data_IF_038264624581
#
_entry.id   IF_038264624581
#
_cell.length_a   1.000
_cell.length_b   1.000
_cell.length_c   1.000
_cell.angle_alpha   90.00
_cell.angle_beta   90.00
_cell.angle_gamma   90.00
#
_symmetry.space_group_name_H-M   'P 1'
#
loop_
_entity.id
_entity.type
_entity.pdbx_description
1 polymer ?
#
# COMPACT_ATOMS: atom_id res chain seq x y z
N UNK A 1 -42.50 -2.44 12.75
CA UNK A 1 -41.27 -1.97 13.47
C UNK A 1 -40.34 -1.52 12.40
N UNK A 2 -39.81 0.11 13.00
CA UNK A 2 -38.79 0.37 11.62
C UNK A 2 -38.04 0.15 12.55
N UNK A 3 -36.70 -0.52 12.55
CA UNK A 3 -35.34 -0.81 13.41
C UNK A 3 -34.53 0.29 12.41
N UNK A 4 -34.30 1.42 13.29
CA UNK A 4 -33.37 2.07 12.48
C UNK A 4 -32.46 1.80 13.35
N UNK A 5 -30.52 1.40 12.99
CA UNK A 5 -29.77 1.65 13.83
C UNK A 5 -29.80 3.22 14.26
N UNK A 6 -29.30 3.16 15.85
CA UNK A 6 -28.85 4.57 16.76
C UNK A 6 -27.99 5.41 15.90
N UNK A 7 -28.14 6.62 15.91
CA UNK A 7 -27.70 7.92 15.29
C UNK A 7 -26.24 7.86 15.29
N UNK A 8 -25.37 7.20 16.12
CA UNK A 8 -24.01 7.43 16.23
C UNK A 8 -23.32 7.00 15.23
N UNK A 9 -24.52 5.83 14.47
CA UNK A 9 -23.41 4.95 13.47
C UNK A 9 -23.40 5.79 12.28
N UNK A 10 -23.83 7.36 11.78
CA UNK A 10 -23.97 7.85 10.85
C UNK A 10 -23.06 9.29 10.95
N UNK A 11 -22.41 9.72 12.46
CA UNK A 11 -22.02 10.76 13.02
C UNK A 11 -20.55 10.41 11.92
N UNK A 12 -20.21 11.76 11.36
CA UNK A 12 -19.09 12.03 11.14
C UNK A 12 -17.77 11.50 11.50
N UNK A 13 -16.86 10.52 11.33
CA UNK A 13 -15.89 10.09 11.99
C UNK A 13 -14.42 10.89 11.95
N UNK A 14 -14.28 11.39 12.72
CA UNK A 14 -13.64 12.82 12.96
C UNK A 14 -12.39 12.48 13.15
N UNK A 15 -10.84 13.68 12.85
CA UNK A 15 -9.87 13.08 14.38
C UNK A 15 -9.25 11.89 14.01
N UNK A 16 -9.30 10.62 14.98
CA UNK A 16 -8.22 9.83 15.41
C UNK A 16 -9.26 8.99 14.80
N UNK A 17 -10.86 8.78 15.28
CA UNK A 17 -11.13 7.63 14.74
C UNK A 17 -11.46 7.30 13.38
N UNK A 18 -11.20 8.47 12.31
CA UNK A 18 -11.70 8.57 11.02
C UNK A 18 -9.85 7.90 10.37
N UNK A 19 -9.21 8.12 10.82
CA UNK A 19 -7.85 7.77 10.68
C UNK A 19 -7.48 6.38 10.64
N UNK A 20 -8.11 5.74 12.31
CA UNK A 20 -7.87 4.44 12.22
C UNK A 20 -8.90 3.75 11.72
N UNK A 21 -10.28 4.36 11.20
CA UNK A 21 -10.97 3.42 10.06
C UNK A 21 -9.85 3.81 9.17
N UNK A 22 -9.57 4.57 8.23
CA UNK A 22 -8.82 4.63 6.92
C UNK A 22 -7.56 3.67 6.78
N UNK A 23 -6.79 3.58 8.45
CA UNK A 23 -5.24 2.59 8.53
C UNK A 23 -5.96 1.48 8.53
N UNK A 24 -7.37 0.85 9.05
CA UNK A 24 -7.53 -0.46 8.86
C UNK A 24 -8.40 -0.87 7.61
N UNK A 25 -8.79 -0.04 6.69
CA UNK A 25 -9.51 -0.14 5.36
C UNK A 25 -7.95 -0.29 4.49
N UNK A 26 -6.41 0.79 4.82
CA UNK A 26 -5.29 0.21 3.85
C UNK A 26 -4.91 -0.96 4.36
N UNK A 27 -5.22 -1.58 6.08
CA UNK A 27 -4.65 -2.63 6.11
C UNK A 27 -5.20 -4.05 5.58
N UNK A 28 -6.75 -3.77 4.93
CA UNK A 28 -7.51 -5.06 3.69
C UNK A 28 -6.68 -4.66 2.65
N UNK A 29 -6.48 -3.23 1.93
CA UNK A 29 -6.22 -2.87 0.66
C UNK A 29 -4.93 -3.63 0.01
N UNK A 30 -3.80 -3.31 0.94
CA UNK A 30 -2.60 -3.36 0.64
C UNK A 30 -2.22 -4.99 0.88
N UNK A 31 -2.80 -5.45 2.06
CA UNK A 31 -2.53 -6.97 2.52
C UNK A 31 -3.01 -8.11 1.24
N UNK A 32 -4.22 -7.50 0.54
CA UNK A 32 -5.09 -8.48 -0.37
C UNK A 32 -4.47 -8.18 -1.76
N UNK A 33 -3.56 -6.80 -1.75
CA UNK A 33 -3.70 -6.70 -3.08
C UNK A 33 -1.71 -6.81 -3.22
N UNK A 34 -1.37 -6.80 -2.03
CA UNK A 34 0.31 -7.61 -1.84
C UNK A 34 0.71 -8.81 -1.94
N UNK A 35 -0.58 -9.41 -1.89
CA UNK A 35 -0.35 -10.65 -1.63
C UNK A 35 0.35 -11.48 -2.20
N UNK A 36 0.95 -11.86 -3.52
CA UNK A 36 1.90 -11.61 -4.26
C UNK A 36 3.32 -11.79 -3.98
N UNK A 37 3.98 -10.56 -3.38
CA UNK A 37 4.75 -10.09 -2.86
C UNK A 37 5.62 -10.94 -1.17
N UNK A 38 4.19 -10.81 -1.09
CA UNK A 38 4.43 -11.03 0.51
C UNK A 38 4.47 -12.81 0.51
N UNK A 39 4.00 -13.52 -0.20
CA UNK A 39 4.29 -14.91 -0.48
C UNK A 39 5.83 -15.14 -1.10
N UNK A 40 5.96 -14.21 -2.12
CA UNK A 40 7.00 -14.38 -2.97
C UNK A 40 8.41 -14.21 -1.97
N UNK A 41 8.44 -13.37 -1.15
CA UNK A 41 9.40 -13.06 0.27
C UNK A 41 9.57 -14.48 1.56
N UNK A 42 8.52 -14.60 0.97
CA UNK A 42 8.36 -15.94 2.21
C UNK A 42 8.50 -17.18 2.02
N UNK A 43 8.28 -17.22 0.69
CA UNK A 43 8.57 -18.61 -0.23
C UNK A 43 9.74 -19.36 -0.78
N UNK A 44 10.57 -18.40 -1.31
CA UNK A 44 11.86 -18.03 -2.20
C UNK A 44 12.89 -17.58 -1.29
N UNK A 45 14.18 -18.43 -1.35
CA UNK A 45 15.25 -17.93 -0.72
C UNK A 45 16.18 -18.67 0.17
N UNK A 46 17.61 -17.84 0.37
CA UNK A 46 18.25 -19.12 1.19
C UNK A 46 18.32 -18.24 2.79
N UNK A 47 17.19 -17.81 2.91
CA UNK A 47 17.53 -16.51 4.01
C UNK A 47 16.22 -15.47 4.50
N UNK A 48 15.10 -16.71 4.54
CA UNK A 48 13.44 -16.29 4.77
C UNK A 48 13.36 -15.26 5.59
N UNK A 49 14.31 -15.39 6.78
CA UNK A 49 14.36 -14.34 8.27
C UNK A 49 14.38 -13.09 7.93
N UNK A 50 15.67 -12.47 6.73
CA UNK A 50 15.75 -11.25 6.76
C UNK A 50 14.69 -10.95 5.86
N UNK A 51 14.45 -11.74 4.59
CA UNK A 51 13.48 -10.82 3.46
C UNK A 51 11.88 -10.64 4.13
N UNK A 52 11.86 -11.32 5.18
CA UNK A 52 10.13 -11.70 5.87
C UNK A 52 10.25 -10.42 6.64
N UNK A 53 11.46 -9.70 7.25
CA UNK A 53 11.45 -8.81 8.03
C UNK A 53 11.72 -7.31 7.21
N UNK A 54 11.85 -6.94 5.86
CA UNK A 54 11.77 -6.06 5.11
C UNK A 54 10.48 -6.38 4.41
N UNK A 55 10.32 -7.08 4.32
CA UNK A 55 8.37 -7.39 3.88
C UNK A 55 7.49 -7.00 4.86
N UNK A 56 7.40 -7.71 6.21
CA UNK A 56 6.55 -7.28 7.25
C UNK A 56 6.90 -5.81 7.47
N UNK A 57 7.94 -4.90 7.59
CA UNK A 57 8.12 -3.56 8.02
C UNK A 57 7.75 -2.70 6.50
N UNK A 58 7.65 -2.76 5.08
CA UNK A 58 7.68 -2.34 4.26
C UNK A 58 5.52 -2.39 4.03
N UNK A 59 5.28 -3.39 4.42
CA UNK A 59 3.42 -3.97 4.29
C UNK A 59 3.20 -3.16 5.67
N UNK A 60 3.25 -3.03 6.97
CA UNK A 60 3.04 -2.11 7.97
C UNK A 60 3.36 -0.65 7.86
N UNK A 61 4.11 -0.51 7.18
CA UNK A 61 4.86 1.10 6.75
C UNK A 61 3.84 1.36 5.63
N UNK A 62 3.37 0.54 4.48
CA UNK A 62 2.59 1.10 3.67
C UNK A 62 1.33 1.15 4.02
N UNK A 63 0.64 0.33 4.74
CA UNK A 63 -0.45 0.61 5.31
C UNK A 63 -1.01 1.92 6.07
N UNK A 64 -0.13 2.11 7.11
CA UNK A 64 0.15 3.38 7.98
C UNK A 64 -0.14 5.00 7.03
N UNK A 65 0.92 4.70 5.81
CA UNK A 65 0.98 5.75 4.87
C UNK A 65 -0.16 6.04 4.13
N UNK A 66 -0.75 4.71 3.54
CA UNK A 66 -1.61 4.78 2.62
C UNK A 66 -2.79 5.19 3.46
N UNK A 67 -3.20 4.56 4.75
CA UNK A 67 -4.29 4.97 5.56
C UNK A 67 -3.78 6.70 6.10
N UNK A 68 -2.79 6.89 6.26
CA UNK A 68 -2.55 8.19 6.26
C UNK A 68 -3.15 9.46 4.95
N UNK A 69 -2.39 8.87 3.77
CA UNK A 69 -2.89 9.51 2.48
C UNK A 69 -4.18 9.71 2.36
N UNK A 70 -4.89 8.86 2.74
CA UNK A 70 -6.61 8.96 2.74
C UNK A 70 -7.60 9.63 3.66
N UNK A 71 -6.69 9.84 5.21
CA UNK A 71 -7.29 10.74 6.02
C UNK A 71 -7.45 11.86 6.17
N UNK A 72 -6.86 12.58 5.44
CA UNK A 72 -7.12 14.38 5.04
C UNK A 72 -5.46 14.79 5.86
N UNK A 73 -4.94 13.96 6.56
CA UNK A 73 -3.69 14.03 7.14
C UNK A 73 -2.58 13.93 6.56
N UNK A 74 -2.45 14.08 5.41
CA UNK A 74 -1.62 13.78 4.29
C UNK A 74 -0.38 14.99 3.94
N UNK A 75 0.75 14.98 4.42
CA UNK A 75 1.09 16.20 4.26
C UNK A 75 1.71 16.35 2.65
N UNK A 76 1.41 15.74 1.75
CA UNK A 76 1.88 15.71 0.29
C UNK A 76 1.09 16.31 0.10
N UNK A 77 -0.12 16.91 0.18
CA UNK A 77 -1.11 17.34 -0.61
C UNK A 77 -1.79 16.76 -2.29
N UNK A 78 -1.50 15.67 -1.97
CA UNK A 78 -1.99 14.77 -3.16
C UNK A 78 -3.25 13.84 -2.54
N UNK A 79 -4.36 13.85 -3.47
CA UNK A 79 -5.30 13.71 -4.15
C UNK A 79 -5.34 12.15 -4.28
N UNK A 80 -5.34 11.53 -3.29
CA UNK A 80 -5.44 9.68 -3.31
C UNK A 80 -6.34 9.32 -4.53
N UNK A 81 -5.16 8.46 -5.59
CA UNK A 81 -6.08 7.97 -6.58
C UNK A 81 -7.89 7.20 -5.82
N UNK A 82 -8.81 7.80 -6.75
CA UNK A 82 -9.98 7.22 -6.35
C UNK A 82 -9.55 5.34 -7.40
N UNK A 83 -11.29 5.03 -6.21
CA UNK A 83 -11.05 3.43 -7.01
C UNK A 83 -11.59 3.20 -8.32
N UNK A 84 -10.63 2.35 -9.17
CA UNK A 84 -11.19 2.49 -10.58
C UNK A 84 -10.43 0.97 -10.80
N UNK A 85 -10.53 0.18 -11.82
CA UNK A 85 -10.04 -1.06 -12.16
C UNK A 85 -8.60 -0.46 -12.67
N UNK A 86 -8.36 0.14 -13.35
CA UNK A 86 -6.70 1.18 -13.51
C UNK A 86 -6.26 1.37 -12.40
N UNK A 87 -6.48 1.80 -11.71
CA UNK A 87 -6.40 1.94 -10.29
C UNK A 87 -5.81 0.90 -9.09
N UNK A 88 -6.79 -0.18 -9.04
CA UNK A 88 -6.33 -1.24 -8.94
C UNK A 88 -5.29 -1.70 -9.01
N UNK A 89 -4.96 -1.86 -10.41
CA UNK A 89 -4.05 -2.55 -11.36
C UNK A 89 -2.86 -1.76 -11.00
N UNK A 90 -2.98 -0.15 -10.90
CA UNK A 90 -2.03 0.56 -10.47
C UNK A 90 -1.11 -0.14 -8.89
N UNK A 91 -2.13 0.13 -7.66
CA UNK A 91 -2.03 -0.13 -6.81
C UNK A 91 -1.42 -1.45 -6.12
N UNK A 92 -1.83 -2.63 -6.94
CA UNK A 92 -1.28 -4.07 -7.27
C UNK A 92 -0.27 -3.58 -7.41
N UNK A 93 0.29 -3.59 -8.64
CA UNK A 93 1.90 -3.04 -9.53
C UNK A 93 2.38 -2.58 -8.06
N UNK A 94 2.33 -1.55 -7.81
CA UNK A 94 2.99 -0.41 -6.94
C UNK A 94 3.23 -1.11 -5.30
N UNK A 95 1.92 -1.74 -4.83
CA UNK A 95 2.61 -2.22 -3.59
C UNK A 95 3.23 -3.80 -3.63
N UNK A 96 3.54 -4.48 -4.65
CA UNK A 96 3.64 -5.72 -4.81
C UNK A 96 5.45 -5.29 -4.87
N UNK A 97 5.58 -3.95 -5.89
CA UNK A 97 7.01 -3.85 -5.99
C UNK A 97 7.51 -3.21 -4.79
N UNK A 98 6.78 -2.25 -3.76
CA UNK A 98 7.34 -2.02 -2.59
C UNK A 98 7.77 -2.85 -1.83
N UNK A 99 7.36 -3.94 -1.87
CA UNK A 99 7.26 -4.95 -0.98
C UNK A 99 8.25 -6.11 -1.21
N UNK A 100 8.66 -6.22 -2.36
CA UNK A 100 10.00 -7.17 -2.98
C UNK A 100 10.92 -6.08 -3.08
N UNK A 101 10.82 -5.30 -3.48
CA UNK A 101 12.19 -3.74 -3.42
C UNK A 101 12.43 -3.90 -1.79
N UNK A 102 12.09 -3.98 -0.58
CA UNK A 102 12.07 -3.98 0.59
C UNK A 102 12.50 -5.28 1.68
N UNK A 103 12.04 -5.70 0.92
CA UNK A 103 12.23 -7.46 1.31
C UNK A 103 13.70 -7.94 0.86
N UNK A 104 13.97 -7.99 -0.38
CA UNK A 104 15.23 -8.72 -1.40
C UNK A 104 16.46 -7.56 -1.08
N UNK A 105 15.95 -6.06 -1.23
CA UNK A 105 17.02 -5.49 -0.70
C UNK A 105 17.61 -4.43 0.40
N UNK A 106 16.41 -4.89 1.64
CA UNK A 106 16.56 -4.51 3.00
C UNK A 106 17.15 -5.74 2.82
N UNK A 107 17.28 -7.29 2.84
CA UNK A 107 18.03 -8.18 3.13
C UNK A 107 19.19 -8.03 2.24
N UNK A 108 19.71 -7.45 1.58
CA UNK A 108 20.56 -6.96 0.79
C UNK A 108 22.09 -5.93 1.69
N UNK A 109 20.76 -4.76 2.23
CA UNK A 109 21.86 -3.70 3.09
C UNK A 109 22.26 -4.77 4.42
N UNK A 110 21.17 -5.87 4.76
CA UNK A 110 21.86 -6.75 6.37
C UNK A 110 23.01 -7.15 5.38
N UNK A 111 23.42 -7.89 4.81
CA UNK A 111 24.24 -8.50 4.19
C UNK A 111 25.77 -7.29 4.34
N UNK A 112 25.36 -6.56 3.65
CA UNK A 112 26.87 -5.47 3.49
C UNK A 112 26.69 -4.53 4.90
N UNK A 113 25.98 -4.54 5.40
CA UNK A 113 26.24 -3.67 6.76
C UNK A 113 26.28 -4.79 8.45
N UNK A 114 25.89 -5.92 8.14
CA UNK A 114 25.46 -6.76 9.24
C UNK A 114 24.43 -6.20 10.25
N UNK A 115 23.49 -5.33 9.70
CA UNK A 115 22.73 -4.72 11.11
C UNK A 115 21.39 -4.81 10.32
N UNK A 116 20.46 -4.93 11.39
CA UNK A 116 19.31 -5.33 10.95
C UNK A 116 18.16 -3.97 10.83
N UNK A 117 18.87 -2.91 11.51
CA UNK A 117 18.38 -1.67 11.45
C UNK A 117 18.56 -0.94 10.16
N UNK A 118 19.45 -1.52 9.37
CA UNK A 118 19.70 -0.77 7.52
C UNK A 118 18.67 -1.23 7.17
N UNK A 119 17.77 -2.43 7.34
CA UNK A 119 16.68 -2.73 6.89
C UNK A 119 15.47 -2.45 6.93
N UNK A 120 15.50 -2.23 8.24
CA UNK A 120 14.25 -1.24 8.75
C UNK A 120 13.89 0.30 7.99
N UNK A 121 15.00 0.67 8.19
CA UNK A 121 14.76 2.01 7.44
C UNK A 121 14.92 2.25 5.86
N UNK A 122 15.63 0.93 5.33
CA UNK A 122 15.40 0.81 4.50
C UNK A 122 13.81 0.65 3.79
N UNK A 123 13.13 -0.25 4.17
CA UNK A 123 11.98 -0.49 4.16
C UNK A 123 10.88 0.63 4.25
N UNK A 124 11.30 1.63 5.35
CA UNK A 124 10.68 2.27 5.83
C UNK A 124 10.47 3.44 4.61
N UNK A 125 12.02 3.42 4.07
CA UNK A 125 11.86 4.74 3.14
C UNK A 125 10.87 4.24 1.56
N UNK A 126 11.77 3.21 2.03
CA UNK A 126 10.81 2.59 -0.24
C UNK A 126 9.25 2.78 0.38
N UNK A 127 8.80 2.34 1.60
CA UNK A 127 7.53 2.10 1.66
C UNK A 127 6.87 3.80 1.42
N UNK A 128 7.86 4.69 2.42
CA UNK A 128 7.44 6.39 2.22
C UNK A 128 7.21 6.56 0.47
N UNK A 129 8.40 6.07 -0.20
CA UNK A 129 8.44 6.71 -1.35
C UNK A 129 7.51 6.37 -2.18
N UNK A 130 7.05 5.24 -1.95
CA UNK A 130 6.16 4.47 -2.89
C UNK A 130 4.95 4.91 -2.35
N UNK A 131 4.38 5.35 -1.23
CA UNK A 131 3.38 6.26 -0.82
C UNK A 131 3.34 7.56 -1.94
N UNK A 132 4.64 8.34 -2.27
CA UNK A 132 4.31 9.55 -2.35
C UNK A 132 4.19 9.44 -3.63
N UNK A 133 4.60 8.55 -4.60
CA UNK A 133 4.82 8.67 -5.68
C UNK A 133 3.50 7.66 -6.39
N UNK A 134 2.64 7.14 -6.25
CA UNK A 134 1.57 6.53 -6.45
C UNK A 134 0.71 6.80 -6.81
N UNK A 135 0.11 8.24 -6.25
CA UNK A 135 -0.91 8.96 -7.13
C UNK A 135 -0.39 9.30 -8.81
N UNK A 136 0.86 9.50 -9.18
CA UNK A 136 1.73 9.77 -10.30
C UNK A 136 1.72 8.80 -11.06
N UNK A 137 2.37 7.33 -10.51
CA UNK A 137 2.51 6.26 -11.47
C UNK A 137 0.77 5.50 -11.52
N UNK A 138 -0.06 6.46 -10.40
CA UNK A 138 -1.41 5.59 -11.37
C UNK A 138 -2.11 6.81 -12.04
N UNK A 139 -1.62 7.88 -12.69
CA UNK A 139 -2.07 8.55 -13.22
C UNK A 139 -1.13 8.39 -14.84
N UNK A 140 -0.32 8.11 -14.82
CA UNK A 140 0.49 6.71 -15.85
C UNK A 140 -0.15 5.83 -16.64
N UNK A 141 -0.45 4.63 -15.42
CA UNK A 141 -1.48 3.89 -15.69
C UNK A 141 -2.45 3.95 -16.48
N UNK A 142 -3.63 4.80 -15.73
CA UNK A 142 -4.37 5.23 -16.48
C UNK A 142 -4.51 5.60 -17.94
N UNK A 143 -3.31 6.49 -17.85
CA UNK A 143 -3.09 7.48 -19.87
C UNK A 143 -2.39 5.99 -20.00
N UNK A 144 -1.78 5.40 -20.27
CA UNK A 144 -1.54 3.50 -20.55
C UNK A 144 -2.37 2.99 -21.12
N UNK A 145 -3.82 2.88 -20.33
CA UNK A 145 -4.72 2.33 -20.78
C UNK A 145 -6.47 3.23 -20.74
N UNK A 146 -5.73 4.52 -21.34
CA UNK A 146 -6.81 5.32 -21.75
C UNK A 146 -7.85 4.17 -22.75
N UNK A 147 -7.56 3.61 -23.73
CA UNK A 147 -8.03 3.04 -24.56
C UNK A 147 -8.90 1.67 -24.03
N UNK A 148 -8.26 1.10 -22.65
CA UNK A 148 -9.04 -0.07 -22.02
C UNK A 148 -10.33 0.82 -21.15
N UNK A 149 -11.11 0.75 -22.05
CA UNK A 149 -12.82 0.75 -20.94
C UNK A 149 -13.85 -0.45 -20.87
N UNK A 150 -13.55 -0.72 -20.01
CA UNK A 150 -14.51 -2.15 -19.77
C UNK A 150 -15.97 -1.55 -19.70
N UNK A 151 -15.96 -2.61 -20.70
CA UNK A 151 -18.53 -2.36 -20.99
C UNK A 151 -18.35 -1.22 -22.48
N UNK A 152 -17.19 -1.17 -23.04
CA UNK A 152 -17.28 -0.45 -24.38
C UNK A 152 -17.31 -2.25 -25.71
N UNK A 153 -18.73 -2.10 -26.33
CA UNK A 153 -18.75 -3.12 -27.82
C UNK A 153 -17.24 -3.11 -28.49
N UNK A 154 -17.06 -4.19 -29.09
CA UNK A 154 -16.00 -3.83 -30.07
C UNK A 154 -16.94 -3.25 -31.59
N UNK A 155 -16.12 -2.47 -31.95
CA UNK A 155 -16.70 -1.58 -33.28
C UNK A 155 -16.87 -3.30 -34.55
#
# INVERSE_FOLDING_TARGET
MDWRPPGWKYLPKEGLEGWTEKVFYALLEVSVLALPALLATTAFGPDIVGQSLGASVSLLSLVLGVGTAKSGFSPLDAEWPRFSPTTVLARTLWYNGAILAAGFGGRAIDVLLFERLGTLVFAVAVSLVAVATLPRFAASVRRLFAWWTWGRPFP
#
